data_IF_191769097446
#
_entry.id   IF_191769097446
#
_cell.length_a   1.000
_cell.length_b   1.000
_cell.length_c   1.000
_cell.angle_alpha   90.00
_cell.angle_beta   90.00
_cell.angle_gamma   90.00
#
_symmetry.space_group_name_H-M   'P 1'
#
loop_
_entity.id
_entity.type
_entity.pdbx_description
1 polymer ?
#
# COMPACT_ATOMS: atom_id res chain seq x y z
N UNK A 1 12.66 24.77 8.29
CA UNK A 1 11.38 24.54 9.17
C UNK A 1 10.33 25.98 8.85
N UNK A 2 10.48 26.11 7.57
CA UNK A 2 9.75 27.49 7.19
C UNK A 2 8.37 26.65 6.82
N UNK A 3 7.96 25.92 6.75
CA UNK A 3 6.48 25.01 5.97
C UNK A 3 5.50 24.90 7.24
N UNK A 4 4.54 26.45 6.80
CA UNK A 4 3.04 25.79 8.03
C UNK A 4 2.61 24.57 7.51
N UNK A 5 3.00 23.89 8.60
CA UNK A 5 2.00 22.22 8.10
C UNK A 5 0.48 22.93 8.93
N UNK A 6 -0.44 22.41 8.00
CA UNK A 6 -1.70 23.13 7.47
C UNK A 6 -2.92 22.29 8.48
N UNK A 7 -2.49 20.67 8.37
CA UNK A 7 -3.61 20.05 8.91
C UNK A 7 -3.35 19.19 9.91
N UNK A 8 -1.85 17.92 9.65
CA UNK A 8 -1.01 17.04 10.34
C UNK A 8 0.36 17.69 10.31
N UNK A 9 0.80 17.07 11.58
CA UNK A 9 2.37 16.79 11.93
C UNK A 9 2.40 15.29 12.03
N UNK A 10 3.63 15.13 12.53
CA UNK A 10 3.86 13.89 12.86
C UNK A 10 5.10 13.68 13.62
N UNK A 11 5.16 13.06 14.49
CA UNK A 11 6.72 12.81 15.37
C UNK A 11 6.95 10.98 14.92
N UNK A 12 8.09 10.71 14.23
CA UNK A 12 8.40 9.57 13.35
C UNK A 12 8.63 9.49 12.10
N UNK A 13 8.71 8.40 11.59
CA UNK A 13 8.86 8.42 10.14
C UNK A 13 8.02 7.59 9.16
N UNK A 14 7.72 8.35 7.83
CA UNK A 14 6.94 7.58 7.14
C UNK A 14 7.54 6.46 6.14
N UNK A 15 7.94 5.37 6.19
CA UNK A 15 8.61 4.48 5.77
C UNK A 15 8.29 4.66 4.10
N UNK A 16 7.19 4.22 3.93
CA UNK A 16 6.77 4.21 2.40
C UNK A 16 6.32 5.65 1.68
N UNK A 17 6.77 7.03 2.06
CA UNK A 17 6.82 7.68 1.98
C UNK A 17 7.03 8.02 0.07
N UNK A 18 8.19 7.54 -0.81
CA UNK A 18 8.34 7.59 -1.83
C UNK A 18 7.45 6.66 -2.73
N UNK A 19 6.58 5.45 -2.14
CA UNK A 19 5.61 5.13 -3.20
C UNK A 19 4.42 5.71 -2.89
N UNK A 20 4.46 6.29 -1.72
CA UNK A 20 2.99 7.17 -1.59
C UNK A 20 2.88 8.59 -2.27
N UNK A 21 4.38 8.81 -2.68
CA UNK A 21 4.74 10.35 -4.21
C UNK A 21 4.71 9.73 -5.12
N UNK A 22 4.67 8.48 -5.35
CA UNK A 22 4.18 8.16 -6.50
C UNK A 22 2.89 7.90 -7.49
N UNK A 23 2.74 6.99 -6.12
CA UNK A 23 0.87 6.83 -6.08
C UNK A 23 0.04 8.08 -6.69
N UNK A 24 0.28 9.47 -5.56
CA UNK A 24 -0.34 10.14 -5.83
C UNK A 24 -0.28 11.23 -7.12
N UNK A 25 1.08 10.67 -7.55
CA UNK A 25 1.31 11.33 -8.55
C UNK A 25 0.46 10.86 -10.08
N UNK A 26 0.44 9.06 -9.97
CA UNK A 26 0.00 8.26 -10.93
C UNK A 26 -1.53 8.55 -10.92
N UNK A 27 -1.94 8.79 -9.52
CA UNK A 27 -3.51 8.89 -9.98
C UNK A 27 -4.18 10.42 -10.50
N UNK A 28 -2.95 11.14 -10.56
CA UNK A 28 -3.56 12.58 -10.66
C UNK A 28 -4.60 12.36 -11.82
N UNK A 29 -4.52 11.95 -13.24
CA UNK A 29 -4.86 11.99 -14.14
C UNK A 29 -6.60 11.39 -13.97
N UNK A 30 -7.17 10.36 -13.07
CA UNK A 30 -8.18 9.64 -12.75
C UNK A 30 -8.65 10.85 -11.65
N UNK A 31 -8.01 11.60 -10.99
CA UNK A 31 -9.04 12.12 -9.86
C UNK A 31 -9.62 13.24 -10.52
N UNK A 32 -11.04 13.25 -10.01
CA UNK A 32 -12.05 14.57 -10.31
C UNK A 32 -12.62 14.93 -9.10
N UNK A 33 -13.07 15.77 -8.85
CA UNK A 33 -13.84 16.25 -7.60
C UNK A 33 -15.31 17.41 -7.66
N UNK A 34 -16.32 17.23 -7.42
CA UNK A 34 -17.52 18.05 -7.35
C UNK A 34 -17.27 18.85 -6.36
N UNK A 35 -15.71 19.14 -5.73
CA UNK A 35 -15.92 20.59 -4.70
C UNK A 35 -14.89 21.55 -4.78
N UNK A 36 -14.23 20.49 -5.52
CA UNK A 36 -13.22 21.29 -5.79
C UNK A 36 -13.19 22.10 -7.68
N UNK A 37 -13.52 21.15 -8.55
CA UNK A 37 -13.83 21.46 -10.03
C UNK A 37 -12.75 21.71 -10.13
N UNK A 38 -12.63 22.53 -11.49
CA UNK A 38 -11.75 23.06 -12.54
C UNK A 38 -10.40 23.67 -11.39
N UNK A 39 -10.31 23.85 -9.87
CA UNK A 39 -9.18 24.23 -9.04
C UNK A 39 -8.36 22.97 -8.75
N UNK A 40 -8.82 21.50 -8.91
CA UNK A 40 -8.42 20.92 -8.49
C UNK A 40 -6.99 20.52 -9.12
N UNK A 41 -6.90 21.15 -10.59
CA UNK A 41 -5.29 20.98 -12.14
C UNK A 41 -4.59 21.93 -10.96
N UNK A 42 -4.91 23.05 -10.28
CA UNK A 42 -3.94 24.14 -9.62
C UNK A 42 -3.29 23.83 -8.65
N UNK A 43 -3.83 22.49 -7.79
CA UNK A 43 -3.04 22.07 -7.15
C UNK A 43 -1.63 21.68 -7.07
N UNK A 44 -1.30 20.82 -8.67
CA UNK A 44 -0.17 20.25 -9.01
C UNK A 44 0.75 21.23 -9.34
N UNK A 45 2.19 20.88 -8.84
CA UNK A 45 2.36 19.78 -8.00
C UNK A 45 1.94 19.90 -6.81
N UNK A 46 1.06 18.70 -6.28
CA UNK A 46 0.75 18.69 -5.03
C UNK A 46 1.91 18.49 -3.84
N UNK A 47 2.86 17.88 -4.18
CA UNK A 47 4.41 17.36 -3.24
C UNK A 47 4.75 17.51 -4.01
N UNK A 48 5.70 19.47 -3.62
CA UNK A 48 7.09 20.04 -3.95
C UNK A 48 8.47 18.56 -3.64
N UNK A 49 8.90 18.59 -5.44
CA UNK A 49 10.02 17.99 -4.70
C UNK A 49 11.14 18.01 -3.73
N UNK A 50 11.30 16.74 -2.78
CA UNK A 50 12.24 17.12 -1.75
C UNK A 50 11.59 17.57 -0.76
N UNK A 51 10.03 17.12 -0.78
CA UNK A 51 9.47 17.43 0.39
C UNK A 51 9.55 16.54 1.66
N UNK A 52 9.65 16.76 2.80
CA UNK A 52 10.24 15.91 3.76
C UNK A 52 8.91 14.94 4.25
N UNK A 53 8.79 13.57 5.01
CA UNK A 53 7.78 13.04 4.93
C UNK A 53 6.81 13.47 5.28
N UNK A 54 6.57 14.08 6.45
CA UNK A 54 5.76 14.75 7.37
C UNK A 54 5.06 16.04 6.56
N UNK A 55 5.89 16.73 5.48
CA UNK A 55 5.08 17.65 4.48
C UNK A 55 4.37 17.14 3.59
N UNK A 56 4.78 15.93 3.17
CA UNK A 56 4.21 15.17 1.82
C UNK A 56 2.99 14.01 2.41
N UNK A 57 2.65 13.73 3.80
CA UNK A 57 1.79 13.34 4.26
C UNK A 57 0.37 14.81 4.93
N UNK A 58 0.97 15.61 5.20
CA UNK A 58 -0.04 16.60 5.16
C UNK A 58 -0.54 17.59 4.12
N UNK A 59 0.00 17.46 2.98
CA UNK A 59 -0.38 17.57 1.63
C UNK A 59 -1.52 17.00 1.14
N UNK A 60 -1.37 15.44 1.40
CA UNK A 60 -2.01 14.46 0.70
C UNK A 60 -3.60 14.40 1.71
N UNK A 61 -3.22 14.53 2.94
CA UNK A 61 -4.39 14.71 4.00
C UNK A 61 -4.73 16.02 3.97
N UNK A 62 -4.66 17.30 3.33
CA UNK A 62 -5.33 18.20 2.97
C UNK A 62 -6.38 18.59 2.00
N UNK A 63 -5.92 17.44 1.06
CA UNK A 63 -6.66 17.35 -0.68
C UNK A 63 -7.44 16.30 -0.26
N UNK A 64 -7.40 15.44 0.47
CA UNK A 64 -8.44 14.81 0.69
C UNK A 64 -9.55 15.78 1.36
N UNK A 65 -9.39 16.29 2.82
CA UNK A 65 -10.39 16.86 3.47
C UNK A 65 -11.06 18.38 2.58
N UNK A 66 -10.16 19.05 1.83
CA UNK A 66 -10.57 19.95 0.90
C UNK A 66 -11.54 19.34 -0.28
N UNK A 67 -11.43 17.73 -0.48
CA UNK A 67 -12.41 17.25 -1.41
C UNK A 67 -13.10 16.39 -0.66
N UNK A 68 -13.53 16.90 0.55
CA UNK A 68 -14.83 16.85 1.34
C UNK A 68 -14.78 15.50 1.95
N UNK A 69 -13.81 14.96 2.26
CA UNK A 69 -14.02 13.69 2.99
C UNK A 69 -13.64 14.57 4.42
N UNK A 70 -13.86 13.88 5.98
CA UNK A 70 -13.98 14.17 7.20
C UNK A 70 -12.80 14.14 7.83
N UNK A 71 -11.99 14.75 8.66
CA UNK A 71 -10.92 14.31 9.45
C UNK A 71 -10.52 12.96 9.64
N UNK A 72 -11.33 12.62 10.20
CA UNK A 72 -11.27 11.14 10.82
C UNK A 72 -11.24 9.85 9.54
N UNK A 73 -11.95 10.52 8.86
CA UNK A 73 -12.16 9.76 7.49
C UNK A 73 -10.76 9.67 6.81
N UNK A 74 -10.52 10.45 6.07
CA UNK A 74 -9.24 10.99 5.91
C UNK A 74 -8.01 10.22 6.68
N UNK A 75 -8.00 10.21 7.65
CA UNK A 75 -6.82 9.39 8.54
C UNK A 75 -7.17 8.28 8.42
N UNK A 76 -8.18 7.52 8.77
CA UNK A 76 -8.66 6.19 8.46
C UNK A 76 -7.88 5.57 7.16
N UNK A 77 -8.02 6.28 6.50
CA UNK A 77 -7.70 6.27 4.77
C UNK A 77 -5.69 5.89 4.62
N UNK A 78 -5.50 6.88 5.29
CA UNK A 78 -4.36 6.88 5.00
C UNK A 78 -3.72 6.01 6.08
N UNK A 79 -3.60 6.26 7.21
CA UNK A 79 -3.20 5.49 8.18
C UNK A 79 -4.26 4.40 8.66
N UNK A 80 -4.80 3.21 8.01
CA UNK A 80 -5.52 2.19 8.14
C UNK A 80 -4.84 1.30 9.92
N UNK A 81 -5.91 0.90 10.75
CA UNK A 81 -5.27 -0.15 11.41
C UNK A 81 -4.99 -1.83 10.87
N UNK A 82 -4.52 -2.43 11.41
CA UNK A 82 -4.50 -3.69 11.13
C UNK A 82 -6.19 -4.04 10.66
N UNK A 83 -6.37 -4.69 10.02
CA UNK A 83 -7.98 -5.33 9.60
C UNK A 83 -8.12 -6.38 8.70
N UNK A 84 -6.90 -6.60 8.01
CA UNK A 84 -6.63 -7.89 7.34
C UNK A 84 -7.26 -9.49 7.29
N UNK A 85 -6.00 -9.76 8.30
CA UNK A 85 -6.34 -11.10 9.28
C UNK A 85 -6.56 -10.90 10.68
N UNK A 86 -7.24 -10.05 11.13
CA UNK A 86 -8.07 -9.57 12.26
C UNK A 86 -9.91 -10.25 12.80
N UNK A 87 -9.33 -11.33 12.76
CA UNK A 87 -10.47 -12.22 13.19
C UNK A 87 -11.58 -11.38 13.95
N UNK A 88 -11.04 -10.23 14.70
CA UNK A 88 -12.10 -9.98 15.95
C UNK A 88 -12.35 -8.50 15.59
N UNK A 89 -12.10 -8.02 14.20
CA UNK A 89 -12.88 -6.73 13.82
C UNK A 89 -14.09 -6.92 13.43
N UNK A 90 -14.86 -6.11 13.73
CA UNK A 90 -16.17 -6.47 13.48
C UNK A 90 -16.30 -5.72 11.66
N UNK A 91 -17.54 -6.70 11.33
CA UNK A 91 -17.83 -6.87 9.45
C UNK A 91 -17.74 -5.61 8.80
N UNK A 92 -18.62 -4.53 9.48
CA UNK A 92 -18.91 -3.18 8.86
C UNK A 92 -17.27 -2.61 8.77
N UNK A 93 -16.69 -2.55 9.66
CA UNK A 93 -15.18 -2.12 9.89
C UNK A 93 -14.40 -2.72 9.08
N UNK A 94 -14.31 -4.25 8.87
CA UNK A 94 -13.32 -4.72 7.86
C UNK A 94 -13.74 -4.51 6.39
N UNK A 95 -14.98 -4.29 6.19
CA UNK A 95 -15.64 -3.89 4.83
C UNK A 95 -15.17 -2.46 4.38
N UNK A 96 -15.32 -1.77 5.28
CA UNK A 96 -14.75 -0.17 5.24
C UNK A 96 -13.61 -0.30 4.91
N UNK A 97 -12.42 -1.05 5.91
CA UNK A 97 -11.07 -0.71 5.20
C UNK A 97 -10.82 -1.58 3.84
N UNK A 98 -10.86 -2.30 3.66
CA UNK A 98 -11.15 -3.45 2.71
C UNK A 98 -11.56 -2.35 0.92
N UNK A 99 -12.36 -2.21 1.51
CA UNK A 99 -13.35 -1.06 0.34
C UNK A 99 -12.42 0.13 -0.08
N UNK A 100 -11.77 0.82 1.03
CA UNK A 100 -10.68 2.40 1.12
C UNK A 100 -9.56 1.29 0.95
N UNK A 101 -8.54 0.56 0.83
CA UNK A 101 -7.74 -0.38 0.45
C UNK A 101 -7.57 -0.37 -1.49
N UNK A 102 -8.75 -0.58 -2.04
CA UNK A 102 -8.74 0.20 -3.26
C UNK A 102 -8.70 1.78 -3.58
N UNK A 103 -9.22 2.46 -3.01
CA UNK A 103 -8.50 4.28 -2.95
C UNK A 103 -7.60 4.45 -3.16
N UNK A 104 -6.79 3.86 -1.51
CA UNK A 104 -5.55 4.66 -1.37
C UNK A 104 -4.93 3.48 -0.98
N UNK A 105 -3.51 3.60 -1.00
CA UNK A 105 -2.71 2.59 -0.11
C UNK A 105 -2.17 3.14 1.17
N UNK A 106 -1.55 2.57 2.06
CA UNK A 106 -1.48 3.19 3.56
C UNK A 106 -0.20 4.05 3.41
N UNK A 107 -0.33 4.77 4.40
CA UNK A 107 0.62 5.47 4.66
C UNK A 107 1.96 4.77 5.93
N UNK A 108 2.43 4.22 5.70
CA UNK A 108 2.84 3.34 7.18
C UNK A 108 4.03 3.72 7.48
N UNK A 109 4.58 3.47 8.99
CA UNK A 109 5.81 3.83 9.15
C UNK A 109 5.69 4.23 10.58
N UNK A 110 7.00 4.30 11.52
CA UNK A 110 6.61 4.52 13.41
C UNK A 110 6.17 6.18 13.53
N UNK A 111 5.08 6.12 13.59
CA UNK A 111 4.37 7.64 13.93
C UNK A 111 3.44 7.55 14.60
N UNK A 112 3.49 9.04 15.26
CA UNK A 112 2.48 9.15 16.40
C UNK A 112 1.62 10.57 15.25
N UNK A 113 0.29 10.64 15.34
CA UNK A 113 0.11 12.03 14.00
C UNK A 113 -1.35 12.48 14.67
N UNK A 114 -0.73 13.73 15.26
CA UNK A 114 -2.01 14.75 15.09
C UNK A 114 -2.33 15.53 14.47
N UNK A 115 -3.63 15.80 14.37
CA UNK A 115 -4.28 16.32 12.94
C UNK A 115 -5.54 17.10 13.26
N UNK A 116 -5.66 18.16 12.82
CA UNK A 116 -6.76 19.61 12.73
C UNK A 116 -7.42 20.42 11.98
N UNK A 117 -8.04 20.46 11.80
CA UNK A 117 -9.19 21.43 10.80
C UNK A 117 -9.64 22.85 11.62
N UNK A 118 -9.18 23.59 12.30
CA UNK A 118 -9.70 24.07 14.03
C UNK A 118 -10.74 23.98 14.47
N UNK A 119 -12.05 23.23 13.82
CA UNK A 119 -13.14 22.68 14.57
C UNK A 119 -12.90 21.41 15.37
N UNK A 120 -12.23 20.49 14.88
CA UNK A 120 -11.67 18.88 15.53
C UNK A 120 -9.91 19.26 15.60
N UNK A 121 -9.58 18.45 16.85
CA UNK A 121 -8.43 17.45 17.12
C UNK A 121 -8.51 16.77 17.32
N UNK A 122 -7.39 15.84 16.51
CA UNK A 122 -7.37 14.01 16.54
C UNK A 122 -6.09 14.12 17.03
N UNK A 123 -5.83 12.37 17.27
CA UNK A 123 -4.93 12.06 16.98
C UNK A 123 -4.70 10.49 16.92
N UNK A 124 -3.88 9.95 16.24
CA UNK A 124 -3.50 8.68 15.84
C UNK A 124 -2.49 7.92 15.85
N UNK A 125 -2.20 6.64 16.40
CA UNK A 125 -0.73 6.10 16.36
C UNK A 125 -0.46 5.13 14.66
N UNK A 126 -0.07 5.05 14.09
CA UNK A 126 0.15 3.82 13.48
C UNK A 126 -0.09 2.37 13.52
N UNK A 127 -0.50 1.60 12.91
CA UNK A 127 -0.88 0.37 13.47
C UNK A 127 -0.14 -0.72 14.45
N UNK A 128 0.92 -0.06 14.02
CA UNK A 128 2.31 -1.21 15.22
C UNK A 128 2.01 -0.64 16.51
N UNK A 129 1.82 0.90 16.84
CA UNK A 129 2.16 1.94 17.47
C UNK A 129 3.37 1.98 18.05
N UNK A 130 4.37 2.20 17.76
CA UNK A 130 5.73 2.31 18.09
C UNK A 130 6.55 3.49 18.68
N UNK A 131 5.52 4.59 17.94
CA UNK A 131 5.37 5.97 18.66
C UNK A 131 4.58 5.70 19.83
N UNK A 132 5.28 6.75 20.94
CA UNK A 132 4.27 6.77 22.33
C UNK A 132 4.11 8.49 21.69
N UNK A 133 2.20 7.88 22.37
CA UNK A 133 1.81 9.18 22.76
C UNK A 133 0.61 8.90 24.02
N UNK A 134 0.61 10.27 25.14
CA UNK A 134 0.15 10.11 25.78
C UNK A 134 -0.92 11.31 25.85
N UNK A 135 -1.97 11.42 26.99
CA UNK A 135 -2.86 12.55 27.37
C UNK A 135 -3.27 12.71 28.24
N UNK A 136 -3.68 14.12 28.90
CA UNK A 136 -4.10 13.70 29.85
C UNK A 136 -5.61 15.05 29.84
N UNK A 137 -6.55 14.71 30.33
CA UNK A 137 -7.75 15.71 30.48
C UNK A 137 -7.85 16.11 31.95
N UNK A 138 -8.27 17.42 31.91
CA UNK A 138 -8.42 18.08 33.39
C UNK A 138 -9.75 18.22 33.65
N UNK A 139 -9.99 18.89 35.02
CA UNK A 139 -11.28 19.54 35.03
C UNK A 139 -11.60 20.62 35.18
N UNK A 140 -10.74 21.33 34.13
CA UNK A 140 -11.35 22.68 33.47
C UNK A 140 -11.24 22.61 31.96
N UNK A 141 -11.50 21.30 31.45
CA UNK A 141 -11.44 20.94 29.95
C UNK A 141 -10.57 20.97 29.06
N UNK A 142 -8.72 21.06 29.28
CA UNK A 142 -7.92 21.13 29.25
C UNK A 142 -7.25 19.86 28.71
N UNK A 143 -7.13 19.15 27.78
CA UNK A 143 -6.19 18.41 27.42
C UNK A 143 -5.20 18.58 26.97
N UNK A 144 -4.22 17.86 27.30
CA UNK A 144 -2.52 18.16 27.14
C UNK A 144 -2.18 16.88 26.13
N UNK A 145 -1.78 16.56 25.35
CA UNK A 145 -0.67 15.29 24.30
C UNK A 145 0.40 15.29 24.15
N UNK A 146 1.37 14.32 24.39
CA UNK A 146 2.69 14.32 23.74
C UNK A 146 2.91 13.31 23.92
N UNK A 147 4.47 12.71 23.68
CA UNK A 147 5.22 11.82 23.73
C UNK A 147 4.78 11.31 25.15
N UNK A 148 5.06 11.99 26.40
CA UNK A 148 5.46 11.78 27.79
C UNK A 148 4.22 12.39 28.35
N UNK A 149 3.76 11.92 29.88
CA UNK A 149 3.42 13.02 30.56
C UNK A 149 4.01 14.30 31.46
N UNK A 150 4.10 15.04 31.85
CA UNK A 150 4.71 15.82 32.35
C UNK A 150 5.57 16.87 31.87
N UNK A 151 5.21 17.14 30.20
CA UNK A 151 5.86 18.21 29.54
C UNK A 151 5.02 19.41 30.34
N UNK A 152 3.79 19.85 30.76
CA UNK A 152 3.39 20.67 31.67
C UNK A 152 3.35 20.36 32.94
N UNK A 153 3.43 21.27 33.65
CA UNK A 153 2.75 21.19 35.50
C UNK A 153 2.03 20.94 35.70
N UNK A 154 1.26 20.01 35.64
CA UNK A 154 -0.40 20.24 35.59
C UNK A 154 -1.05 19.56 37.59
N UNK A 155 -0.87 19.85 38.07
CA UNK A 155 -1.15 19.53 39.74
C UNK A 155 -2.45 18.46 39.29
N UNK A 156 -1.93 17.56 40.31
CA UNK A 156 -2.50 15.81 40.21
C UNK A 156 -3.88 16.20 40.24
N UNK A 157 -4.36 16.73 41.67
CA UNK A 157 -5.89 17.09 41.45
C UNK A 157 -7.07 17.75 40.76
N UNK A 158 -6.42 18.02 39.54
CA UNK A 158 -6.78 18.95 38.53
C UNK A 158 -6.91 17.81 37.03
N UNK A 159 -6.53 16.63 37.29
CA UNK A 159 -6.51 15.78 36.12
C UNK A 159 -7.41 14.48 36.55
N UNK A 160 -8.20 15.00 35.50
CA UNK A 160 -9.65 13.71 35.04
C UNK A 160 -9.13 12.67 35.03
N UNK A 161 -8.63 12.67 33.41
CA UNK A 161 -8.27 11.32 33.28
C UNK A 161 -6.45 11.38 32.55
N UNK A 162 -5.71 10.18 32.65
CA UNK A 162 -4.25 9.94 32.35
C UNK A 162 -4.47 8.94 31.67
N UNK A 163 -4.23 9.01 30.16
CA UNK A 163 -3.93 7.64 29.21
C UNK A 163 -3.06 7.82 28.23
N UNK A 164 -2.99 6.70 27.51
CA UNK A 164 -2.24 6.82 26.21
C UNK A 164 -3.05 6.13 24.98
N UNK A 165 -2.51 6.57 24.29
CA UNK A 165 -2.83 6.29 22.28
C UNK A 165 -2.60 4.60 22.14
N UNK A 166 -3.78 3.88 21.69
CA UNK A 166 -3.11 2.73 21.71
C UNK A 166 -2.55 2.46 20.31
N UNK A 167 -2.51 2.05 19.45
CA UNK A 167 -2.09 1.26 18.24
C UNK A 167 -3.51 1.27 17.41
N UNK A 168 -3.32 1.70 16.31
CA UNK A 168 -4.71 2.25 15.52
C UNK A 168 -5.60 2.52 15.96
N UNK A 169 -5.94 2.90 16.69
CA UNK A 169 -6.85 3.84 18.22
C UNK A 169 -6.63 5.42 17.89
N UNK A 170 -7.54 5.87 17.01
CA UNK A 170 -7.92 7.45 17.38
C UNK A 170 -8.55 8.14 18.52
N UNK A 171 -7.96 8.90 18.97
CA UNK A 171 -8.40 9.93 19.89
C UNK A 171 -9.04 11.60 18.98
N UNK A 172 -10.27 12.02 19.41
CA UNK A 172 -10.71 12.96 18.05
C UNK A 172 -11.66 14.03 19.77
N UNK A 173 -11.22 15.23 19.25
CA UNK A 173 -11.88 16.75 20.82
C UNK A 173 -12.90 17.11 19.30
N UNK A 174 -14.17 17.51 19.71
CA UNK A 174 -14.89 17.75 18.72
C UNK A 174 -15.36 19.35 19.82
N UNK A 175 -14.25 20.39 18.80
CA UNK A 175 -14.71 22.13 19.89
C UNK A 175 -16.18 22.42 19.77
N UNK A 176 -16.57 22.39 18.93
CA UNK A 176 -18.20 22.75 18.93
C UNK A 176 -18.78 21.89 20.15
N UNK A 177 -19.20 20.81 19.40
CA UNK A 177 -19.83 19.70 20.40
C UNK A 177 -18.77 19.51 22.04
N UNK A 178 -17.84 20.25 22.20
CA UNK A 178 -17.50 20.14 23.29
C UNK A 178 -16.99 19.13 24.17
N UNK A 179 -16.83 18.05 23.52
CA UNK A 179 -16.50 16.79 23.60
C UNK A 179 -15.35 15.96 23.02
N UNK A 180 -14.63 14.95 24.06
CA UNK A 180 -14.24 13.79 23.23
C UNK A 180 -14.69 12.48 22.48
N UNK A 181 -14.78 12.31 21.44
CA UNK A 181 -15.59 11.46 20.47
C UNK A 181 -14.02 10.21 20.54
N UNK A 182 -14.86 9.09 21.45
CA UNK A 182 -14.10 8.08 21.31
C UNK A 182 -13.56 7.01 19.72
N UNK A 183 -12.90 6.16 19.14
CA UNK A 183 -12.19 5.04 18.63
C UNK A 183 -13.52 4.68 18.17
N UNK A 184 -14.40 3.84 18.85
CA UNK A 184 -15.26 2.97 18.69
C UNK A 184 -16.12 3.48 17.55
N UNK A 185 -16.69 5.01 18.32
CA UNK A 185 -17.77 5.89 18.09
C UNK A 185 -17.09 6.34 16.44
N UNK A 186 -16.55 6.89 16.39
CA UNK A 186 -15.74 7.33 15.08
C UNK A 186 -15.83 6.47 14.02
N UNK A 187 -15.47 4.98 14.47
CA UNK A 187 -15.33 3.89 13.89
C UNK A 187 -16.55 3.21 13.11
N UNK A 188 -17.26 3.09 14.37
CA UNK A 188 -18.62 2.55 13.76
C UNK A 188 -19.29 3.65 13.06
N UNK A 189 -19.48 4.74 13.48
CA UNK A 189 -20.14 5.85 12.32
C UNK A 189 -19.75 5.63 11.16
N UNK A 190 -18.00 5.74 10.69
CA UNK A 190 -17.88 5.92 9.33
C UNK A 190 -17.87 4.26 8.32
N UNK A 191 -18.11 3.59 9.49
CA UNK A 191 -18.04 2.00 8.68
C UNK A 191 -19.27 1.83 8.08
N UNK A 192 -20.43 2.32 9.00
CA UNK A 192 -21.98 1.80 8.22
C UNK A 192 -22.72 3.21 8.10
N UNK A 193 -21.38 4.40 7.27
CA UNK A 193 -21.86 5.58 6.63
C UNK A 193 -22.16 5.10 5.28
N UNK A 194 -21.73 3.85 4.83
CA UNK A 194 -22.22 3.81 2.94
C UNK A 194 -21.93 2.08 3.26
N UNK A 195 -22.88 1.25 2.11
CA UNK A 195 -22.92 -0.29 2.19
C UNK A 195 -21.66 -0.99 1.67
N UNK A 196 -20.55 -0.76 2.42
CA UNK A 196 -19.14 -1.23 1.71
C UNK A 196 -19.13 -2.03 1.45
N UNK A 197 -19.93 -3.51 2.46
CA UNK A 197 -19.89 -4.95 2.06
C UNK A 197 -20.41 -5.34 1.10
N UNK A 198 -21.68 -4.38 0.43
CA UNK A 198 -22.34 -4.88 -0.75
C UNK A 198 -21.76 -4.39 -1.92
N UNK A 199 -20.57 -3.28 -1.76
CA UNK A 199 -19.76 -2.57 -2.51
C UNK A 199 -18.45 -3.59 -3.07
N UNK A 200 -18.12 -4.27 -2.07
CA UNK A 200 -17.23 -5.16 -2.11
C UNK A 200 -17.57 -6.66 -2.63
N UNK A 201 -18.95 -7.07 -2.30
CA UNK A 201 -19.47 -8.02 -2.71
C UNK A 201 -19.66 -7.96 -4.74
N UNK A 202 -19.97 -6.76 -4.72
CA UNK A 202 -20.86 -6.40 -6.21
C UNK A 202 -19.44 -5.97 -7.27
N UNK A 203 -18.04 -6.01 -6.48
CA UNK A 203 -17.10 -5.40 -7.39
C UNK A 203 -15.46 -6.17 -7.30
N UNK A 204 -15.18 -6.92 -6.33
CA UNK A 204 -14.20 -7.53 -5.84
C UNK A 204 -14.52 -9.09 -6.49
N UNK A 205 -13.16 -9.47 -7.51
CA UNK A 205 -13.33 -10.79 -7.94
C UNK A 205 -12.06 -11.73 -7.14
N UNK A 206 -12.44 -12.74 -6.74
CA UNK A 206 -11.19 -13.41 -6.36
C UNK A 206 -10.53 -14.33 -7.41
N UNK A 207 -9.21 -14.14 -7.36
CA UNK A 207 -8.27 -14.70 -8.41
C UNK A 207 -8.54 -16.50 -8.52
N UNK A 208 -8.81 -17.01 -6.84
CA UNK A 208 -8.99 -18.32 -7.02
C UNK A 208 -10.28 -18.88 -7.09
N UNK A 209 -11.37 -18.18 -7.41
CA UNK A 209 -12.40 -18.30 -8.30
C UNK A 209 -13.05 -18.52 -9.53
N UNK A 210 -11.73 -18.13 -10.00
CA UNK A 210 -11.81 -17.85 -11.64
C UNK A 210 -11.52 -19.25 -12.14
N UNK A 211 -11.73 -19.65 -13.28
CA UNK A 211 -11.68 -21.43 -13.19
C UNK A 211 -10.90 -21.59 -14.04
N UNK A 212 -9.67 -23.22 -13.97
CA UNK A 212 -8.54 -23.38 -15.09
C UNK A 212 -9.19 -23.89 -15.99
N UNK A 213 -8.85 -23.23 -16.89
CA UNK A 213 -9.53 -23.74 -18.50
C UNK A 213 -8.44 -24.47 -19.02
N UNK A 214 -7.35 -24.11 -19.11
CA UNK A 214 -5.91 -24.90 -19.68
C UNK A 214 -4.98 -24.51 -18.88
N UNK A 215 -4.32 -26.02 -18.50
CA UNK A 215 -2.97 -25.81 -17.61
C UNK A 215 -1.82 -25.21 -17.97
N UNK A 216 -0.93 -24.86 -17.34
CA UNK A 216 0.16 -24.05 -17.53
C UNK A 216 0.90 -25.07 -18.62
N UNK A 217 1.75 -24.19 -19.43
CA UNK A 217 2.97 -24.78 -20.59
C UNK A 217 4.33 -25.40 -19.09
N UNK A 218 4.45 -26.48 -19.51
CA UNK A 218 4.97 -27.33 -18.79
C UNK A 218 6.72 -27.33 -19.50
N UNK A 219 7.67 -26.94 -18.90
CA UNK A 219 8.87 -26.61 -19.72
C UNK A 219 9.42 -27.77 -20.15
N UNK A 220 9.93 -28.01 -21.70
CA UNK A 220 10.75 -29.11 -21.59
C UNK A 220 11.85 -29.38 -20.70
N UNK A 221 11.59 -30.99 -19.98
CA UNK A 221 12.55 -31.23 -19.47
C UNK A 221 14.22 -31.14 -20.00
N UNK A 222 14.19 -31.24 -21.67
CA UNK A 222 15.87 -31.49 -22.04
C UNK A 222 16.00 -29.75 -22.32
N UNK A 223 15.25 -28.96 -21.67
CA UNK A 223 16.11 -27.94 -21.57
C UNK A 223 16.02 -27.03 -20.35
N UNK A 224 15.61 -27.92 -19.06
CA UNK A 224 15.77 -27.58 -17.64
C UNK A 224 17.29 -27.10 -17.97
N UNK A 225 18.22 -28.04 -17.50
CA UNK A 225 19.02 -27.52 -16.83
C UNK A 225 20.20 -26.03 -17.99
N UNK A 226 19.83 -26.13 -19.28
CA UNK A 226 20.40 -24.51 -19.70
C UNK A 226 19.48 -23.54 -19.46
N UNK A 227 17.94 -23.58 -19.16
CA UNK A 227 17.60 -22.62 -18.25
C UNK A 227 18.11 -22.30 -17.01
N UNK A 228 17.97 -23.44 -16.36
CA UNK A 228 18.53 -22.79 -15.14
C UNK A 228 19.74 -22.27 -14.99
N UNK A 229 20.60 -22.63 -15.64
CA UNK A 229 22.33 -22.01 -16.50
C UNK A 229 21.75 -20.53 -16.58
N UNK A 230 21.13 -20.52 -17.50
CA UNK A 230 20.88 -18.82 -18.40
C UNK A 230 20.21 -17.96 -16.86
N UNK A 231 19.65 -18.56 -16.57
CA UNK A 231 19.02 -17.87 -14.95
C UNK A 231 19.79 -17.83 -13.74
N UNK A 232 21.24 -18.33 -13.55
CA UNK A 232 21.89 -18.21 -12.95
C UNK A 232 21.80 -19.31 -11.65
N UNK A 233 20.89 -20.24 -11.87
CA UNK A 233 20.45 -21.10 -10.79
C UNK A 233 22.04 -22.25 -10.70
N UNK A 234 22.08 -22.52 -9.49
CA UNK A 234 23.36 -23.34 -8.99
C UNK A 234 22.59 -24.95 -8.48
N UNK A 235 23.43 -25.77 -7.80
CA UNK A 235 22.91 -26.52 -7.34
C UNK A 235 23.02 -26.41 -6.14
N UNK A 236 23.52 -25.84 -5.43
CA UNK A 236 23.47 -25.19 -4.15
C UNK A 236 22.26 -24.55 -3.86
N UNK A 237 21.69 -23.29 -4.70
CA UNK A 237 20.66 -23.09 -4.59
C UNK A 237 19.26 -23.96 -4.53
N UNK A 238 19.47 -25.24 -5.75
CA UNK A 238 18.40 -26.28 -5.90
C UNK A 238 18.86 -27.31 -4.00
N UNK A 239 19.57 -27.05 -4.00
CA UNK A 239 19.79 -28.32 -2.63
C UNK A 239 19.16 -27.61 -1.33
N UNK A 240 20.20 -26.54 -1.25
CA UNK A 240 20.37 -25.83 -0.04
C UNK A 240 18.72 -24.67 0.32
N UNK A 241 18.24 -24.42 -0.45
CA UNK A 241 17.11 -23.12 -0.53
C UNK A 241 15.91 -24.25 -1.51
N UNK A 242 15.90 -24.32 -3.04
CA UNK A 242 14.63 -24.92 -3.11
C UNK A 242 13.90 -26.01 -2.44
N UNK A 243 14.56 -27.11 -2.54
CA UNK A 243 14.34 -28.09 -2.28
C UNK A 243 13.43 -28.49 -0.84
N UNK A 244 14.34 -27.99 0.68
CA UNK A 244 13.76 -27.99 1.63
C UNK A 244 12.28 -26.81 1.73
N UNK A 245 12.75 -26.32 0.69
CA UNK A 245 11.70 -24.64 0.93
C UNK A 245 10.43 -25.52 0.13
N UNK A 246 10.28 -26.16 -0.90
CA UNK A 246 9.28 -27.49 -1.43
C UNK A 246 8.81 -28.30 -0.68
N UNK A 247 9.92 -29.09 0.30
CA UNK A 247 9.59 -30.14 1.17
C UNK A 247 8.66 -29.64 2.61
N UNK A 248 8.76 -28.34 3.13
CA UNK A 248 8.81 -27.99 4.26
C UNK A 248 7.97 -26.78 4.27
N UNK A 249 7.50 -26.03 3.21
CA UNK A 249 7.02 -25.28 3.29
C UNK A 249 7.65 -24.04 3.86
N UNK A 250 8.58 -23.93 4.18
CA UNK A 250 9.22 -22.66 5.09
C UNK A 250 10.46 -22.28 4.71
N UNK A 251 11.04 -20.81 4.54
CA UNK A 251 12.76 -21.14 4.69
C UNK A 251 13.82 -21.32 4.97
N UNK A 252 14.67 -21.39 4.28
CA UNK A 252 15.19 -22.34 5.09
C UNK A 252 16.25 -22.06 5.91
N UNK A 253 16.27 -22.38 6.87
CA UNK A 253 17.86 -21.40 8.05
C UNK A 253 19.08 -21.79 7.32
N UNK A 254 19.77 -21.04 7.74
CA UNK A 254 20.83 -20.78 6.94
C UNK A 254 21.96 -19.27 7.74
N UNK A 255 22.65 -19.11 7.18
CA UNK A 255 23.76 -17.94 7.41
C UNK A 255 22.91 -16.89 6.39
N UNK A 256 22.80 -15.70 7.70
CA UNK A 256 22.43 -14.21 6.52
C UNK A 256 23.87 -13.55 5.93
N UNK A 257 24.97 -14.04 6.11
CA UNK A 257 26.10 -13.32 5.28
C UNK A 257 25.36 -14.20 3.49
N UNK A 258 26.07 -12.76 2.85
CA UNK A 258 26.66 -13.38 1.58
C UNK A 258 27.60 -12.86 0.79
N UNK A 259 28.71 -13.95 0.19
CA UNK A 259 29.67 -13.30 0.01
C UNK A 259 29.95 -13.07 -1.51
N UNK A 260 28.76 -13.42 -2.21
CA UNK A 260 28.42 -13.11 -3.81
C UNK A 260 28.98 -11.36 -4.10
N UNK A 261 29.61 -11.89 -4.95
CA UNK A 261 30.40 -10.07 -5.58
C UNK A 261 29.11 -9.37 -6.00
N UNK A 262 29.12 -8.42 -5.80
CA UNK A 262 28.19 -7.11 -6.47
C UNK A 262 27.60 -7.37 -7.83
N UNK A 263 26.62 -7.10 -8.43
CA UNK A 263 25.99 -7.66 -10.14
C UNK A 263 26.79 -6.89 -10.75
N UNK A 264 27.19 -5.87 -10.25
CA UNK A 264 28.09 -4.80 -11.36
C UNK A 264 29.27 -4.94 -11.65
N UNK A 265 30.20 -5.70 -10.66
CA UNK A 265 31.20 -6.42 -10.51
C UNK A 265 31.53 -7.87 -10.96
N UNK A 266 30.35 -8.11 -11.51
CA UNK A 266 30.68 -10.04 -12.14
C UNK A 266 30.80 -10.10 -13.43
N UNK A 267 31.46 -10.86 -13.76
CA UNK A 267 31.87 -11.00 -15.55
C UNK A 267 30.54 -12.42 -15.70
N UNK A 268 29.53 -12.51 -14.69
CA UNK A 268 28.60 -13.49 -15.04
C UNK A 268 27.27 -12.54 -15.19
N UNK A 269 26.55 -13.43 -16.49
CA UNK A 269 25.08 -12.76 -16.73
C UNK A 269 24.14 -12.80 -15.40
N UNK A 270 23.82 -11.54 -15.03
CA UNK A 270 23.11 -11.57 -13.58
C UNK A 270 21.56 -10.78 -13.83
N UNK A 271 20.48 -11.44 -12.88
CA UNK A 271 19.24 -10.65 -13.21
C UNK A 271 19.12 -9.43 -13.19
N UNK A 272 18.36 -8.84 -14.08
CA UNK A 272 18.43 -7.21 -13.91
C UNK A 272 18.08 -6.59 -12.43
N UNK A 273 17.12 -7.73 -11.55
CA UNK A 273 17.05 -7.25 -10.21
C UNK A 273 18.02 -6.96 -9.42
N UNK A 274 18.81 -8.24 -9.26
CA UNK A 274 20.32 -7.98 -8.85
C UNK A 274 21.10 -7.09 -9.10
N UNK A 275 20.99 -5.83 -10.30
CA UNK A 275 21.76 -4.45 -10.50
C UNK A 275 20.99 -3.43 -9.07
N UNK A 276 19.50 -3.60 -8.81
CA UNK A 276 19.16 -2.55 -8.11
C UNK A 276 18.96 -2.90 -6.66
N UNK A 277 18.61 -1.71 -5.92
CA UNK A 277 18.82 -2.10 -4.15
C UNK A 277 17.57 -1.29 -4.19
N UNK A 278 16.80 -1.59 -3.11
CA UNK A 278 15.71 -1.37 -2.09
C UNK A 278 16.18 0.37 -2.10
N UNK A 279 15.22 1.20 -2.01
CA UNK A 279 14.97 2.67 -1.65
C UNK A 279 14.34 2.87 -0.39
N UNK A 280 13.54 2.14 -0.11
CA UNK A 280 12.47 2.56 1.25
C UNK A 280 13.88 2.39 2.52
N UNK A 281 13.49 2.71 3.36
CA UNK A 281 13.67 2.99 5.18
C UNK A 281 13.28 1.37 5.14
N UNK A 282 14.54 0.68 6.16
CA UNK A 282 14.52 -1.08 6.40
C UNK A 282 15.42 -0.84 7.68
N UNK A 283 15.10 -0.75 9.07
CA UNK A 283 15.68 -1.23 10.08
C UNK A 283 16.35 -3.00 10.38
N UNK A 284 17.65 -3.33 10.52
CA UNK A 284 18.42 -4.29 10.73
C UNK A 284 17.63 -5.85 12.27
N UNK A 285 16.86 -4.50 12.98
CA UNK A 285 15.65 -5.79 13.95
C UNK A 285 14.67 -4.82 14.02
N UNK A 286 13.84 -5.34 13.18
CA UNK A 286 12.08 -4.74 13.05
C UNK A 286 11.51 -5.42 14.33
N UNK A 287 10.90 -4.07 15.14
CA UNK A 287 10.01 -4.36 16.22
C UNK A 287 8.85 -5.23 16.42
N UNK A 288 8.91 -5.54 14.94
CA UNK A 288 7.89 -7.01 14.88
C UNK A 288 8.21 -8.10 14.88
N UNK A 289 7.27 -9.14 15.60
CA UNK A 289 7.79 -10.11 16.25
C UNK A 289 6.90 -11.58 14.84
N UNK A 290 7.08 -12.49 14.51
CA UNK A 290 6.50 -12.87 13.16
C UNK A 290 4.80 -13.49 13.99
N UNK A 291 4.83 -13.34 14.78
CA UNK A 291 3.30 -13.72 15.08
C UNK A 291 2.37 -12.29 15.13
N UNK A 292 3.22 -11.39 15.58
CA UNK A 292 2.49 -9.61 14.73
C UNK A 292 2.63 -9.44 13.43
N UNK A 293 3.68 -9.46 13.20
CA UNK A 293 3.70 -9.68 11.51
C UNK A 293 2.76 -10.41 10.83
N UNK A 294 1.50 -11.97 10.90
CA UNK A 294 0.78 -12.18 10.27
C UNK A 294 -0.31 -11.13 10.66
N UNK A 295 -0.31 -10.65 11.77
CA UNK A 295 -2.14 -9.60 12.17
C UNK A 295 -1.31 -8.53 11.30
N UNK A 296 -0.64 -7.79 11.13
CA UNK A 296 -0.19 -6.37 10.92
C UNK A 296 0.33 -6.14 9.30
N UNK A 297 0.51 -7.15 8.97
CA UNK A 297 1.05 -7.04 7.58
C UNK A 297 0.25 -8.11 6.72
N UNK A 298 0.17 -7.34 5.34
CA UNK A 298 -0.65 -7.77 3.87
C UNK A 298 0.17 -8.17 2.77
N UNK A 299 0.14 -9.32 2.12
CA UNK A 299 0.28 -8.94 0.82
C UNK A 299 -0.54 -9.20 -0.75
N UNK A 300 -2.15 -8.59 0.01
CA UNK A 300 -3.15 -8.48 -1.34
C UNK A 300 -2.42 -7.47 -2.00
N UNK A 301 -2.96 -7.42 -3.14
CA UNK A 301 -3.01 -6.79 -4.18
C UNK A 301 -4.33 -6.45 -4.99
N UNK A 302 -4.83 -5.26 -5.31
CA UNK A 302 -6.03 -5.55 -6.29
C UNK A 302 -5.43 -5.19 -7.60
N UNK A 303 -5.53 -5.54 -8.28
CA UNK A 303 -5.55 -5.56 -9.81
C UNK A 303 -7.00 -4.92 -10.65
N UNK A 304 -6.40 -3.55 -11.85
CA UNK A 304 -7.61 -3.33 -12.23
C UNK A 304 -8.02 -1.70 -12.20
N UNK A 305 -8.74 -1.42 -12.75
CA UNK A 305 -9.33 0.12 -12.68
C UNK A 305 -8.36 0.89 -11.69
N UNK A 306 -8.11 1.60 -11.48
CA UNK A 306 -8.12 2.47 -9.98
C UNK A 306 -9.12 3.25 -10.14
N UNK A 307 -9.73 3.68 -8.95
CA UNK A 307 -11.15 4.19 -8.69
C UNK A 307 -10.56 5.67 -8.48
N UNK A 308 -11.55 6.99 -8.82
CA UNK A 308 -11.59 8.11 -8.43
C UNK A 308 -11.02 8.40 -6.94
N UNK A 309 -9.93 9.22 -6.34
CA UNK A 309 -9.53 9.15 -4.88
C UNK A 309 -10.66 9.87 -4.11
N UNK A 310 -10.96 10.82 -4.73
CA UNK A 310 -12.10 12.43 -4.45
C UNK A 310 -13.79 11.77 -4.63
N UNK A 311 -13.67 10.75 -5.32
CA UNK A 311 -15.09 10.05 -4.81
C UNK A 311 -15.14 9.01 -4.24
N UNK A 312 -15.78 9.18 -3.01
CA UNK A 312 -15.78 7.68 -2.15
C UNK A 312 -16.64 7.09 -2.94
N UNK A 313 -17.35 7.05 -3.33
CA UNK A 313 -18.36 6.41 -3.99
C UNK A 313 -18.41 5.55 -5.69
N UNK A 314 -16.97 6.09 -6.35
CA UNK A 314 -16.68 5.65 -6.86
C UNK A 314 -16.28 3.93 -7.53
N UNK A 315 -15.48 3.90 -6.46
CA UNK A 315 -14.65 2.26 -6.20
C UNK A 315 -15.93 1.11 -5.72
N UNK A 316 -17.20 1.87 -5.42
CA UNK A 316 -18.19 0.76 -5.37
C UNK A 316 -18.78 0.49 -7.06
N UNK A 317 -18.35 0.95 -8.08
CA UNK A 317 -18.24 0.40 -9.07
C UNK A 317 -17.42 0.08 -10.21
N UNK A 318 -16.19 -0.10 -9.46
CA UNK A 318 -15.18 -0.55 -9.98
C UNK A 318 -14.91 -2.30 -9.63
N UNK A 319 -14.93 -2.84 -11.19
CA UNK A 319 -14.50 -4.23 -10.54
C UNK A 319 -12.81 -4.45 -10.31
N UNK A 320 -12.47 -5.10 -10.07
CA UNK A 320 -10.77 -5.19 -9.11
C UNK A 320 -10.96 -7.30 -9.13
N UNK A 321 -9.54 -7.28 -9.30
CA UNK A 321 -9.56 -8.63 -9.13
C UNK A 321 -8.31 -8.62 -7.78
N UNK A 322 -9.55 -9.47 -6.82
CA UNK A 322 -8.08 -9.36 -5.54
C UNK A 322 -7.33 -10.95 -5.98
N UNK A 323 -5.79 -10.41 -5.73
CA UNK A 323 -4.78 -11.46 -5.34
C UNK A 323 -4.29 -11.45 -4.41
N UNK A 324 -4.32 -12.82 -3.70
CA UNK A 324 -3.36 -12.59 -2.48
C UNK A 324 -2.61 -12.24 -1.62
N UNK A 325 -1.40 -12.98 -2.68
CA UNK A 325 -0.46 -12.37 -2.68
C UNK A 325 0.22 -12.25 -4.17
N UNK A 326 1.86 -11.20 -4.12
CA UNK A 326 1.93 -11.10 -5.83
C UNK A 326 2.53 -12.36 -6.41
N UNK A 327 2.67 -12.92 -5.25
CA UNK A 327 3.79 -14.21 -6.77
C UNK A 327 2.87 -14.66 -7.30
N UNK A 328 2.81 -15.02 -7.93
CA UNK A 328 1.43 -16.38 -8.39
C UNK A 328 2.48 -17.42 -9.38
N UNK A 329 1.27 -18.00 -9.01
CA UNK A 329 1.80 -19.64 -10.05
C UNK A 329 1.57 -19.27 -11.30
N UNK A 330 2.28 -20.62 -11.92
CA UNK A 330 1.90 -20.57 -13.67
C UNK A 330 -0.03 -20.68 -14.12
N UNK A 331 -0.72 -21.34 -13.20
CA UNK A 331 -1.76 -21.17 -13.11
C UNK A 331 -2.27 -20.42 -13.08
N UNK A 332 -2.25 -19.34 -11.71
CA UNK A 332 -2.86 -18.05 -11.35
C UNK A 332 -2.47 -16.99 -12.68
N UNK A 333 -1.02 -17.45 -13.51
CA UNK A 333 -1.20 -16.11 -14.08
C UNK A 333 -1.98 -16.24 -15.39
N UNK A 334 -1.99 -17.96 -15.78
CA UNK A 334 -3.14 -18.24 -16.98
C UNK A 334 -4.47 -17.87 -16.88
N UNK A 335 -5.03 -18.05 -15.66
CA UNK A 335 -6.03 -17.03 -14.96
C UNK A 335 -5.94 -15.83 -15.25
N UNK A 336 -5.24 -15.10 -15.14
CA UNK A 336 -5.68 -13.72 -15.27
C UNK A 336 -5.14 -13.24 -16.75
N UNK A 337 -4.14 -14.12 -17.84
CA UNK A 337 -4.31 -14.10 -19.13
C UNK A 337 -5.53 -14.68 -19.49
N UNK A 338 -6.11 -14.92 -19.20
CA UNK A 338 -7.71 -15.47 -19.65
C UNK A 338 -9.03 -14.62 -19.41
N UNK A 339 -8.64 -13.71 -18.06
CA UNK A 339 -9.98 -13.20 -17.72
C UNK A 339 -11.04 -12.47 -18.55
N UNK A 340 -10.69 -11.96 -19.63
CA UNK A 340 -11.49 -11.62 -20.20
C UNK A 340 -12.51 -12.23 -20.62
N UNK A 341 -12.11 -13.83 -20.87
CA UNK A 341 -13.34 -14.66 -21.41
C UNK A 341 -14.51 -15.51 -20.01
N UNK A 342 -13.89 -14.59 -19.02
CA UNK A 342 -14.29 -15.39 -17.71
C UNK A 342 -14.97 -14.66 -17.18
N UNK A 343 -15.05 -13.02 -16.91
CA UNK A 343 -15.78 -11.94 -16.30
C UNK A 343 -15.85 -10.76 -17.00
N UNK A 344 -17.20 -10.90 -17.61
CA UNK A 344 -17.76 -9.61 -18.25
C UNK A 344 -17.11 -8.64 -19.15
N UNK A 345 -15.90 -9.02 -19.50
CA UNK A 345 -15.04 -8.31 -20.59
C UNK A 345 -14.68 -6.88 -19.82
N UNK A 346 -14.38 -6.88 -18.29
CA UNK A 346 -13.99 -5.99 -17.30
C UNK A 346 -12.70 -5.81 -17.37
N UNK A 347 -11.82 -7.07 -17.59
CA UNK A 347 -10.62 -7.23 -17.26
C UNK A 347 -10.61 -7.32 -19.22
N UNK A 348 -9.00 -7.16 -19.81
CA UNK A 348 -8.51 -7.52 -20.71
C UNK A 348 -7.06 -7.34 -20.67
N UNK A 349 -6.57 -8.38 -21.01
CA UNK A 349 -5.20 -8.50 -20.80
C UNK A 349 -4.24 -8.66 -22.15
N UNK A 350 -3.25 -8.11 -22.58
CA UNK A 350 -2.09 -7.93 -23.10
C UNK A 350 -1.07 -8.39 -23.05
N UNK A 351 -0.50 -9.19 -23.54
CA UNK A 351 1.17 -9.94 -23.42
C UNK A 351 1.75 -9.04 -24.09
N UNK A 352 2.75 -8.17 -23.56
CA UNK A 352 3.91 -8.04 -24.15
C UNK A 352 5.40 -8.56 -24.13
N UNK A 353 6.09 -8.85 -25.33
CA UNK A 353 7.37 -9.67 -25.43
C UNK A 353 8.15 -8.77 -25.20
N UNK A 354 8.92 -9.02 -24.51
CA UNK A 354 9.88 -7.85 -23.66
C UNK A 354 11.41 -9.16 -24.20
N UNK A 355 11.51 -9.91 -24.97
CA UNK A 355 12.82 -10.26 -25.47
C UNK A 355 13.51 -9.71 -26.68
N UNK A 356 14.69 -9.55 -27.15
CA UNK A 356 15.20 -8.68 -28.22
C UNK A 356 16.61 -9.78 -28.33
N UNK A 357 16.71 -9.88 -30.02
CA UNK A 357 18.28 -10.47 -30.59
C UNK A 357 19.40 -10.40 -29.59
N UNK A 358 19.96 -11.04 -28.88
CA UNK A 358 21.54 -11.20 -28.06
C UNK A 358 22.63 -10.64 -29.03
N UNK A 359 22.13 -10.77 -30.52
CA UNK A 359 23.24 -10.30 -31.39
C UNK A 359 23.98 -9.12 -31.36
N UNK A 360 22.43 -8.46 -30.97
CA UNK A 360 22.44 -6.76 -31.14
C UNK A 360 23.07 -5.91 -30.23
N UNK A 361 23.50 -6.46 -28.79
CA UNK A 361 23.94 -6.20 -28.11
C UNK A 361 22.74 -4.98 -27.44
N UNK A 362 24.12 -3.91 -26.91
CA UNK A 362 23.60 -3.48 -25.77
C UNK A 362 22.49 -1.70 -26.95
N UNK A 363 22.85 -1.67 -28.04
CA UNK A 363 22.22 -0.74 -28.97
C UNK A 363 20.65 -1.56 -29.01
N UNK A 364 20.89 -2.69 -29.48
CA UNK A 364 19.17 -3.65 -29.37
C UNK A 364 18.59 -3.53 -29.00
N UNK A 365 19.50 -3.45 -27.68
CA UNK A 365 18.49 -3.45 -25.88
C UNK A 365 17.73 -2.28 -26.21
N UNK A 366 18.55 -1.41 -26.00
CA UNK A 366 18.24 0.11 -25.47
C UNK A 366 16.86 0.49 -26.54
N UNK A 367 17.13 -0.28 -28.38
CA UNK A 367 16.05 0.31 -29.25
C UNK A 367 14.61 -0.77 -29.02
N UNK A 368 15.04 -1.70 -28.27
CA UNK A 368 13.70 -2.93 -27.52
C UNK A 368 13.13 -2.35 -26.89
N UNK A 369 13.83 -1.68 -25.67
CA UNK A 369 13.06 -1.15 -24.30
C UNK A 369 12.27 0.43 -24.90
N UNK A 370 13.03 1.34 -25.97
CA UNK A 370 12.01 2.19 -26.32
C UNK A 370 10.37 1.40 -27.34
N UNK A 371 10.74 1.12 -27.95
CA UNK A 371 9.91 -0.15 -29.09
C UNK A 371 8.88 -0.35 -27.62
N UNK A 372 9.17 -1.58 -26.68
CA UNK A 372 8.29 -1.89 -26.05
C UNK A 372 7.67 -0.52 -24.81
N UNK A 373 8.22 0.56 -25.02
CA UNK A 373 7.22 1.45 -24.32
C UNK A 373 6.46 2.10 -25.15
N UNK A 374 6.61 2.25 -26.69
CA UNK A 374 5.99 2.76 -27.40
C UNK A 374 4.63 2.23 -27.66
N UNK A 375 5.07 0.21 -27.44
CA UNK A 375 4.10 -0.40 -27.69
C UNK A 375 3.17 -0.94 -26.67
N UNK A 376 3.55 -0.65 -25.24
CA UNK A 376 2.68 -0.49 -24.15
C UNK A 376 1.73 0.74 -23.84
N UNK A 377 2.12 1.77 -24.59
CA UNK A 377 1.40 2.87 -24.57
C UNK A 377 0.50 2.80 -25.53
N UNK A 378 0.19 2.44 -26.65
CA UNK A 378 -0.39 2.10 -27.98
C UNK A 378 -1.50 1.38 -27.74
N UNK A 379 -0.84 0.06 -26.65
CA UNK A 379 -1.93 -0.80 -26.18
C UNK A 379 -3.08 -0.56 -24.91
N UNK A 380 -1.83 0.52 -24.51
CA UNK A 380 -3.05 1.18 -22.94
C UNK A 380 -4.16 1.85 -23.32
N UNK A 381 -4.13 3.20 -24.64
CA UNK A 381 -4.69 3.34 -25.63
C UNK A 381 -6.37 2.58 -26.32
N UNK A 382 -6.18 1.60 -26.70
CA UNK A 382 -7.14 0.60 -26.27
C UNK A 382 -7.43 -0.30 -25.49
N UNK A 383 -8.67 -0.93 -25.26
CA UNK A 383 -9.50 -1.42 -23.95
C UNK A 383 -8.52 -2.70 -23.21
N UNK A 384 -7.31 -2.53 -22.96
CA UNK A 384 -6.45 -3.14 -21.99
C UNK A 384 -6.05 -2.69 -21.18
N UNK A 385 -6.25 -3.58 -19.94
CA UNK A 385 -6.01 -2.75 -18.63
C UNK A 385 -5.28 -3.51 -17.60
N UNK A 386 -4.92 -4.82 -18.05
CA UNK A 386 -4.29 -5.85 -17.77
C UNK A 386 -2.65 -5.77 -18.46
N UNK A 387 -1.32 -5.43 -18.42
CA UNK A 387 -0.30 -5.53 -19.45
C UNK A 387 0.56 -6.72 -18.41
N UNK A 388 1.16 -7.80 -19.61
CA UNK A 388 1.61 -8.83 -18.58
C UNK A 388 3.19 -8.81 -19.85
N UNK A 389 4.37 -8.52 -19.09
CA UNK A 389 5.84 -8.65 -19.40
C UNK A 389 6.26 -10.25 -19.44
N UNK A 390 6.59 -10.58 -20.57
CA UNK A 390 6.91 -11.88 -20.75
C UNK A 390 7.85 -12.02 -21.35
N UNK A 391 8.79 -12.78 -21.12
CA UNK A 391 9.97 -13.40 -22.28
C UNK A 391 10.08 -14.63 -22.40
N UNK A 392 8.63 -15.25 -23.21
CA UNK A 392 8.34 -16.34 -23.71
C UNK A 392 7.81 -16.33 -24.96
#
# INVERSE_FOLDING_TARGET
LAQPFRYLCHNGEINTVRGNINWMAARRHAMSSSVLGDDLDKLWPLIGDGASDSATADNAFELLVAGGYSLSHAMMMMIPEAWNDNALMDADRRAFYEYHAALMEPWDGPAAIPFTDGRQIGATLDRNGLRPARYVVTDDDLVIMGSEVGVLDIPEEKIVQKWRLQPGKMFLIDLEEGRIIGDEEIKASLAQAKPYQKWLDDTQIQLEDLPDEIGPMTPDARTLLDRQQAFGYTQEDTKFFLTPMALTGQDPIGSMGIDIPLAVLSDQPKRMSDYFKQCFAQVTNPPIDPIREELVMSLVSLIGPRPNLLDPDDAGTKKRLEVRQPILTNMDLERVRRIENQVDQVFRTYTLDITYPASEGGAGMAKALEELCQHAEDVVERPYNILILSDR
#
